data_IF_169510987415
#
_entry.id   IF_169510987415
#
_cell.length_a   1.000
_cell.length_b   1.000
_cell.length_c   1.000
_cell.angle_alpha   90.00
_cell.angle_beta   90.00
_cell.angle_gamma   90.00
#
_symmetry.space_group_name_H-M   'P 1'
#
loop_
_entity.id
_entity.type
_entity.pdbx_description
1 polymer ?
#
# COMPACT_ATOMS: atom_id res chain seq x y z
N UNK A 1 10.14 -29.65 -5.68
CA UNK A 1 10.50 -28.63 -6.72
C UNK A 1 11.21 -27.26 -6.67
N UNK A 2 11.70 -26.58 -5.67
CA UNK A 2 12.05 -25.52 -5.69
C UNK A 2 12.24 -24.96 -6.67
N UNK A 3 11.21 -24.10 -7.66
CA UNK A 3 11.03 -23.30 -8.60
C UNK A 3 10.84 -22.13 -7.83
N UNK A 4 12.09 -21.20 -7.65
CA UNK A 4 12.31 -19.84 -7.05
C UNK A 4 11.66 -19.56 -7.91
N UNK A 5 10.91 -18.41 -7.38
CA UNK A 5 10.08 -17.02 -8.44
C UNK A 5 11.11 -17.07 -9.47
N UNK A 6 10.66 -17.00 -11.18
CA UNK A 6 11.32 -16.62 -11.73
C UNK A 6 12.28 -14.67 -11.74
N UNK A 7 13.84 -14.85 -11.89
CA UNK A 7 14.06 -14.00 -11.43
C UNK A 7 14.00 -12.82 -12.21
N UNK A 8 12.82 -11.67 -11.17
CA UNK A 8 12.43 -10.42 -12.00
C UNK A 8 13.41 -9.32 -11.83
N UNK A 9 13.61 -9.48 -13.66
CA UNK A 9 14.90 -8.20 -14.05
C UNK A 9 13.96 -6.63 -13.78
N UNK A 10 14.53 -6.24 -12.79
CA UNK A 10 13.85 -4.57 -12.51
C UNK A 10 14.54 -3.90 -13.04
N UNK A 11 14.52 -2.89 -14.14
CA UNK A 11 15.32 -1.97 -14.45
C UNK A 11 15.53 -0.27 -13.57
N UNK A 12 14.59 -0.41 -12.66
CA UNK A 12 14.70 0.57 -11.66
C UNK A 12 14.35 -0.08 -10.65
N UNK A 13 15.36 0.14 -9.88
CA UNK A 13 15.11 -0.13 -8.43
C UNK A 13 15.57 0.43 -7.22
N UNK A 14 14.57 1.40 -6.31
CA UNK A 14 15.19 2.47 -5.90
C UNK A 14 14.72 1.92 -4.46
N UNK A 15 16.01 1.93 -4.05
CA UNK A 15 16.01 2.24 -2.68
C UNK A 15 15.43 3.17 -1.41
N UNK A 16 15.06 3.26 -0.44
CA UNK A 16 15.44 4.30 0.70
C UNK A 16 16.56 4.74 0.55
N UNK A 17 17.78 4.36 1.03
CA UNK A 17 18.87 4.42 0.29
C UNK A 17 19.33 5.70 -0.15
N UNK A 18 19.06 5.02 -1.84
CA UNK A 18 18.96 5.98 -2.80
C UNK A 18 18.22 6.96 -2.71
N UNK A 19 17.07 7.11 -2.42
CA UNK A 19 15.58 8.45 -2.26
C UNK A 19 15.88 9.41 -1.54
N UNK A 20 16.75 8.86 -0.34
CA UNK A 20 16.54 9.87 1.13
C UNK A 20 17.55 10.99 0.73
N UNK A 21 18.49 11.07 -0.07
CA UNK A 21 19.50 12.40 -0.71
C UNK A 21 18.24 13.50 -1.19
N UNK A 22 17.45 12.56 -1.86
CA UNK A 22 16.34 13.60 -3.10
C UNK A 22 15.27 14.31 -2.33
N UNK A 23 15.11 13.69 -0.74
CA UNK A 23 13.94 14.16 -0.13
C UNK A 23 14.53 15.11 1.22
N UNK A 24 13.19 16.02 0.96
CA UNK A 24 13.25 17.05 2.18
C UNK A 24 12.04 16.81 3.15
N UNK A 25 12.57 17.17 4.51
CA UNK A 25 11.83 17.47 5.64
C UNK A 25 11.54 16.34 6.36
N UNK A 26 10.87 16.01 7.27
CA UNK A 26 10.58 14.58 8.17
C UNK A 26 10.26 13.98 7.74
N UNK A 27 9.37 14.08 6.40
CA UNK A 27 8.83 12.70 6.03
C UNK A 27 10.05 11.78 5.09
N UNK A 28 11.23 12.43 4.66
CA UNK A 28 12.35 11.47 4.34
C UNK A 28 12.19 10.44 5.27
N UNK A 29 12.09 10.53 6.47
CA UNK A 29 12.55 8.94 7.35
C UNK A 29 11.40 8.07 7.61
N UNK A 30 10.40 8.07 7.21
CA UNK A 30 9.82 7.72 6.80
C UNK A 30 8.92 6.82 5.33
N UNK A 31 7.91 6.62 4.95
CA UNK A 31 7.37 6.12 4.29
C UNK A 31 7.28 7.39 2.87
N UNK A 32 7.17 8.64 3.40
CA UNK A 32 6.73 9.57 2.60
C UNK A 32 8.33 9.91 1.49
N UNK A 33 9.43 9.40 2.07
CA UNK A 33 10.46 9.37 1.30
C UNK A 33 10.31 8.63 -0.56
N UNK A 34 9.17 7.73 -0.15
CA UNK A 34 8.74 6.94 -1.81
C UNK A 34 8.37 7.88 -2.76
N UNK A 35 7.85 9.09 -2.02
CA UNK A 35 7.51 10.12 -2.78
C UNK A 35 8.48 11.31 -3.94
N UNK A 36 9.62 10.98 -3.36
CA UNK A 36 10.85 12.03 -3.77
C UNK A 36 11.30 11.46 -5.40
N UNK A 37 11.03 12.72 -6.21
CA UNK A 37 11.06 12.58 -7.34
C UNK A 37 9.95 11.51 -8.00
N UNK A 38 8.88 11.27 -7.59
CA UNK A 38 8.18 10.37 -8.15
C UNK A 38 7.39 10.40 -9.60
N UNK A 39 7.09 11.65 -8.89
CA UNK A 39 6.03 12.52 -10.50
C UNK A 39 7.42 13.02 -11.54
N UNK A 40 8.21 13.37 -11.09
CA UNK A 40 9.06 13.85 -12.24
C UNK A 40 9.82 12.88 -12.99
N UNK A 41 9.91 11.61 -12.52
CA UNK A 41 10.42 10.26 -12.67
C UNK A 41 9.42 9.75 -13.96
N UNK A 42 8.37 10.21 -13.80
CA UNK A 42 6.81 9.52 -14.13
C UNK A 42 7.63 10.78 -15.83
N UNK A 43 7.12 11.88 -15.46
CA UNK A 43 6.57 12.94 -16.51
C UNK A 43 8.59 13.08 -17.76
N UNK A 44 9.44 12.08 -16.96
CA UNK A 44 10.91 12.51 -18.29
C UNK A 44 10.90 10.78 -18.94
N UNK A 45 10.06 9.97 -18.42
CA UNK A 45 9.47 8.63 -19.29
C UNK A 45 8.79 8.65 -20.93
N UNK A 46 9.74 8.23 -21.74
CA UNK A 46 9.06 8.17 -22.94
C UNK A 46 8.23 6.81 -23.10
N UNK A 47 7.62 6.24 -22.10
CA UNK A 47 6.67 5.45 -21.88
C UNK A 47 5.22 5.37 -22.05
N UNK A 48 4.79 4.88 -23.08
CA UNK A 48 3.33 4.81 -23.16
C UNK A 48 2.50 4.22 -21.95
N UNK A 49 3.24 3.34 -21.16
CA UNK A 49 3.00 2.59 -20.05
C UNK A 49 3.76 2.32 -19.00
N UNK A 50 3.65 2.77 -17.77
CA UNK A 50 4.36 2.79 -16.79
C UNK A 50 3.67 2.50 -15.90
N UNK A 51 4.22 1.29 -14.58
CA UNK A 51 4.01 0.74 -13.61
C UNK A 51 4.81 0.63 -12.68
N UNK A 52 4.52 1.83 -11.43
CA UNK A 52 5.66 1.77 -10.18
C UNK A 52 4.74 1.12 -9.22
N UNK A 53 5.63 0.72 -8.35
CA UNK A 53 5.57 -0.17 -7.51
C UNK A 53 6.21 0.36 -5.77
N UNK A 54 5.43 1.14 -5.19
CA UNK A 54 5.68 1.58 -3.95
C UNK A 54 5.67 0.50 -3.14
N UNK A 55 7.12 0.12 -2.27
CA UNK A 55 6.43 -1.08 -1.18
C UNK A 55 6.76 0.01 -0.23
N UNK A 56 5.68 0.10 0.80
CA UNK A 56 6.06 1.02 2.28
C UNK A 56 6.12 -0.08 3.59
N UNK A 57 6.46 0.43 4.72
CA UNK A 57 6.26 -0.29 5.88
C UNK A 57 4.95 0.03 6.41
N UNK A 58 3.80 1.00 5.79
CA UNK A 58 2.80 1.52 6.82
C UNK A 58 2.70 0.88 7.68
N UNK A 59 1.93 0.11 8.37
CA UNK A 59 1.67 -0.09 9.57
C UNK A 59 2.45 -1.12 10.66
N UNK A 60 3.51 -1.39 10.30
CA UNK A 60 4.22 -2.64 10.44
C UNK A 60 4.70 -2.30 11.96
N UNK A 61 4.03 -3.21 13.19
CA UNK A 61 4.67 -3.49 14.24
C UNK A 61 6.41 -3.73 14.55
N UNK A 62 6.46 -4.00 16.07
CA UNK A 62 5.55 -3.70 17.38
C UNK A 62 5.40 -2.16 17.51
N UNK A 63 6.30 -1.33 16.66
CA UNK A 63 6.16 0.24 17.40
C UNK A 63 5.66 0.73 16.64
N UNK A 64 4.21 1.13 16.18
CA UNK A 64 3.60 1.49 15.66
C UNK A 64 3.89 3.05 15.94
N UNK A 65 4.52 3.51 16.67
CA UNK A 65 4.29 5.59 17.09
C UNK A 65 5.93 5.78 16.63
N UNK A 66 6.64 5.17 15.97
CA UNK A 66 7.55 5.10 14.93
C UNK A 66 7.58 5.16 13.42
N UNK A 67 6.38 4.88 13.30
CA UNK A 67 5.76 4.77 11.71
C UNK A 67 5.46 5.80 11.02
N UNK A 68 4.74 6.95 12.10
CA UNK A 68 4.66 8.58 11.25
C UNK A 68 5.60 9.00 12.31
N UNK A 69 5.50 10.43 11.40
CA UNK A 69 6.28 11.67 12.29
C UNK A 69 4.61 12.11 12.92
N UNK A 70 5.50 13.08 14.41
CA UNK A 70 4.64 13.23 15.17
C UNK A 70 3.82 14.20 15.10
N UNK A 71 3.42 15.03 13.38
CA UNK A 71 2.24 15.81 13.09
C UNK A 71 0.92 14.97 12.64
N UNK A 72 1.62 13.73 12.42
CA UNK A 72 0.17 12.63 12.71
C UNK A 72 0.06 12.16 13.48
N UNK A 73 0.50 12.57 14.82
CA UNK A 73 -0.15 11.83 16.27
C UNK A 73 -1.33 12.34 16.45
N UNK A 74 -2.49 11.87 15.92
CA UNK A 74 -3.90 12.63 16.45
C UNK A 74 -4.83 11.76 17.42
N UNK A 75 -4.54 10.45 17.37
CA UNK A 75 -4.74 9.63 18.89
C UNK A 75 -3.88 9.95 19.80
N UNK A 76 -4.44 9.89 21.37
CA UNK A 76 -3.18 9.87 22.34
C UNK A 76 -4.16 9.70 23.52
N UNK A 77 -3.14 8.83 24.48
CA UNK A 77 -2.06 8.50 24.47
C UNK A 77 -1.80 7.19 23.11
N UNK A 78 -0.54 7.06 23.17
CA UNK A 78 0.37 5.97 22.24
C UNK A 78 1.30 5.34 22.80
N UNK A 79 0.99 3.59 22.32
CA UNK A 79 2.30 3.27 22.76
C UNK A 79 3.39 3.03 22.22
N UNK A 80 4.68 3.36 23.38
CA UNK A 80 5.81 3.36 22.76
C UNK A 80 6.81 2.20 23.17
N UNK A 81 6.06 1.11 23.59
CA UNK A 81 6.75 0.05 23.86
C UNK A 81 7.17 -1.35 22.78
N UNK A 82 7.97 -1.92 22.89
CA UNK A 82 8.26 -3.30 21.72
C UNK A 82 7.81 -4.18 22.17
N UNK A 83 7.08 -4.56 23.69
CA UNK A 83 6.29 -5.56 24.70
C UNK A 83 4.74 -4.87 24.74
N UNK A 84 4.02 -5.29 23.44
CA UNK A 84 2.78 -4.92 23.38
C UNK A 84 1.71 -4.77 24.55
N UNK A 85 2.24 -6.02 25.48
CA UNK A 85 0.98 -6.45 26.54
C UNK A 85 1.17 -5.15 27.56
N UNK A 86 2.11 -4.58 27.93
CA UNK A 86 2.70 -3.69 28.70
C UNK A 86 1.76 -2.62 28.40
N UNK A 87 1.50 -1.95 27.02
CA UNK A 87 0.38 -0.86 26.63
C UNK A 87 -0.57 -1.61 27.09
N UNK A 88 -1.82 -0.27 27.23
CA UNK A 88 -3.45 -0.18 27.41
C UNK A 88 -3.63 -0.94 25.89
N UNK A 89 -5.12 -1.52 25.66
CA UNK A 89 -6.02 -1.64 24.02
C UNK A 89 -5.97 -0.34 23.65
N UNK A 90 -6.13 0.76 24.33
CA UNK A 90 -6.38 1.92 23.66
C UNK A 90 -5.03 2.91 23.37
N UNK A 91 -4.34 2.59 24.05
CA UNK A 91 -2.12 3.25 23.18
C UNK A 91 -2.24 2.51 22.25
N UNK A 92 -2.16 1.02 22.19
CA UNK A 92 -2.08 0.73 21.32
C UNK A 92 -2.89 0.90 20.04
N UNK A 93 -4.17 0.50 19.82
CA UNK A 93 -5.14 1.37 19.13
C UNK A 93 -4.64 2.36 18.32
N UNK A 94 -4.41 3.73 18.93
CA UNK A 94 -4.05 4.59 19.05
C UNK A 94 -2.85 4.92 18.08
N UNK A 95 -1.99 4.25 18.90
CA UNK A 95 -0.71 4.64 17.91
C UNK A 95 -0.78 3.52 16.67
N UNK A 96 -1.66 2.26 16.37
CA UNK A 96 -1.87 1.91 14.92
C UNK A 96 -3.00 2.72 13.98
N UNK A 97 -3.65 3.34 14.54
CA UNK A 97 -4.64 4.44 13.95
C UNK A 97 -3.86 5.63 13.52
N UNK A 98 -2.92 6.07 13.82
CA UNK A 98 -2.00 7.14 13.65
C UNK A 98 -1.33 6.41 12.36
N UNK A 99 -1.02 5.24 12.14
CA UNK A 99 -0.25 4.74 10.95
C UNK A 99 -0.94 5.46 9.88
N UNK A 100 -2.10 4.72 10.41
CA UNK A 100 -3.67 4.85 8.89
C UNK A 100 -3.35 6.14 8.54
N UNK A 101 -3.72 7.28 9.47
CA UNK A 101 -3.59 8.89 9.13
C UNK A 101 -2.57 8.81 8.45
N UNK A 102 -1.30 8.58 8.67
CA UNK A 102 0.11 8.75 7.79
C UNK A 102 -0.30 8.54 6.55
N UNK A 103 -0.60 6.76 6.57
CA UNK A 103 -0.66 6.45 4.94
C UNK A 103 -1.58 6.51 4.33
N UNK A 104 -3.14 7.48 4.95
CA UNK A 104 -4.15 8.54 4.29
C UNK A 104 -3.21 9.56 3.36
N UNK A 105 -2.13 10.28 4.40
CA UNK A 105 -1.82 11.08 3.74
C UNK A 105 -1.05 10.99 2.61
N UNK A 106 0.20 9.85 2.45
CA UNK A 106 0.69 9.14 1.34
C UNK A 106 -0.42 8.95 0.52
N UNK A 107 -1.29 8.62 0.42
CA UNK A 107 -2.20 7.92 -0.70
C UNK A 107 -3.03 9.18 -1.10
N UNK A 108 -2.98 10.26 -0.46
CA UNK A 108 -3.55 11.36 -1.06
C UNK A 108 -2.72 12.10 -2.21
N UNK A 109 -1.16 11.97 -1.30
CA UNK A 109 -0.25 12.83 -1.95
C UNK A 109 0.39 11.98 -3.35
N UNK A 110 0.08 10.71 -3.14
CA UNK A 110 0.01 10.19 -4.68
C UNK A 110 -0.88 9.90 -5.89
N UNK A 111 -2.17 10.86 -4.84
CA UNK A 111 -3.71 10.73 -5.86
C UNK A 111 -3.13 12.15 -6.49
N UNK A 112 -2.79 13.25 -5.70
CA UNK A 112 -2.65 14.56 -6.04
C UNK A 112 -1.16 14.79 -6.72
N UNK A 113 -0.34 13.66 -6.95
CA UNK A 113 0.45 13.76 -8.48
C UNK A 113 0.06 12.90 -9.28
N UNK A 114 -0.79 12.03 -9.21
CA UNK A 114 -1.11 11.73 -10.14
C UNK A 114 -2.44 12.49 -10.87
N UNK A 115 -2.67 13.02 -10.22
CA UNK A 115 -4.10 14.44 -11.25
C UNK A 115 -3.27 14.74 -11.70
N UNK A 116 -2.14 15.57 -11.64
CA UNK A 116 -1.41 16.82 -12.43
C UNK A 116 -0.53 16.11 -13.81
N UNK A 117 -0.72 14.83 -13.46
CA UNK A 117 0.07 14.02 -14.69
C UNK A 117 -1.21 13.77 -16.14
N UNK A 118 -1.85 15.29 -16.65
CA UNK A 118 -2.45 15.18 -17.60
C UNK A 118 -2.20 14.27 -18.56
N UNK A 119 -1.39 13.93 -19.05
CA UNK A 119 -1.16 13.41 -20.41
C UNK A 119 -1.03 11.61 -19.96
N UNK A 120 -1.25 11.34 -18.92
CA UNK A 120 -1.92 9.93 -18.45
C UNK A 120 -2.92 9.62 -18.31
N UNK A 121 -4.36 8.69 -18.92
CA UNK A 121 -4.78 7.82 -17.79
C UNK A 121 -3.96 7.17 -16.63
N UNK A 122 -4.24 7.58 -15.43
CA UNK A 122 -3.68 6.88 -14.36
C UNK A 122 -4.64 6.54 -13.34
N UNK A 123 -4.47 5.08 -12.84
CA UNK A 123 -4.59 4.67 -11.64
C UNK A 123 -3.71 4.26 -10.74
N UNK A 124 -4.43 4.36 -8.70
CA UNK A 124 -3.70 3.93 -7.96
C UNK A 124 -4.17 2.96 -7.22
N UNK A 125 -3.42 1.71 -6.99
CA UNK A 125 -4.40 0.54 -6.22
C UNK A 125 -3.33 0.30 -4.98
N UNK A 126 -3.96 0.93 -4.01
CA UNK A 126 -3.73 0.27 -2.73
C UNK A 126 -4.05 -1.09 -2.12
N UNK A 127 -3.11 -2.05 -2.15
CA UNK A 127 -3.69 -3.24 -1.20
C UNK A 127 -2.87 -3.19 -0.19
N UNK A 128 -2.69 -3.74 0.81
CA UNK A 128 -2.23 -4.89 2.05
C UNK A 128 -1.45 -5.76 2.18
N UNK A 129 -0.61 -6.16 2.52
CA UNK A 129 -0.07 -7.67 2.45
C UNK A 129 -0.84 -8.85 3.07
N UNK A 130 -0.83 -7.94 4.16
CA UNK A 130 -1.47 -8.87 5.23
C UNK A 130 -2.51 -7.49 6.15
N UNK A 131 -3.46 -8.03 7.20
CA UNK A 131 -3.83 -7.52 8.54
C UNK A 131 -2.54 -7.46 9.67
N UNK A 132 -3.16 -6.84 10.68
CA UNK A 132 -2.93 -7.17 12.29
C UNK A 132 -3.81 -6.97 13.52
N UNK A 133 -3.11 -8.37 14.31
CA UNK A 133 -3.47 -8.46 15.36
C UNK A 133 -2.98 -7.61 16.66
N UNK A 134 -4.48 -6.96 17.48
CA UNK A 134 -4.13 -5.70 18.16
C UNK A 134 -4.45 -5.93 19.45
N UNK A 135 -4.33 -7.10 20.05
CA UNK A 135 -4.65 -8.05 21.23
C UNK A 135 -6.06 -8.55 21.63
N UNK A 136 -6.90 -8.96 20.41
CA UNK A 136 -8.19 -9.71 20.48
C UNK A 136 -7.30 -11.03 21.21
N UNK A 137 -8.11 -11.65 21.84
CA UNK A 137 -7.98 -12.86 22.63
C UNK A 137 -6.16 -12.86 23.18
N UNK A 138 -5.69 -12.12 23.32
CA UNK A 138 -4.30 -11.65 23.73
C UNK A 138 -3.54 -12.15 22.50
N UNK A 139 -3.77 -12.09 21.28
CA UNK A 139 -3.21 -12.55 20.28
C UNK A 139 -2.88 -10.58 19.58
N UNK A 140 -1.39 -10.71 19.06
CA UNK A 140 -0.80 -9.66 18.86
C UNK A 140 0.09 -9.59 17.51
N UNK A 141 0.08 -8.67 16.84
CA UNK A 141 1.37 -8.97 15.47
C UNK A 141 0.18 -9.34 14.32
N UNK A 142 1.31 -10.31 13.53
CA UNK A 142 0.83 -11.17 11.75
C UNK A 142 1.73 -12.34 12.53
N UNK A 143 1.39 -13.08 11.24
CA UNK A 143 2.13 -14.27 10.70
C UNK A 143 1.26 -15.86 11.68
N UNK A 144 -0.07 -15.64 11.94
CA UNK A 144 -0.52 -16.99 11.85
C UNK A 144 -0.77 -17.53 11.08
N UNK A 145 -0.97 -18.77 10.57
CA UNK A 145 -0.86 -19.60 9.60
C UNK A 145 -2.66 -18.82 9.42
N UNK A 146 -2.97 -18.94 8.00
CA UNK A 146 -3.76 -18.81 7.41
C UNK A 146 -5.25 -19.86 7.94
N UNK A 147 -4.87 -21.06 8.25
CA UNK A 147 -6.09 -21.93 8.57
C UNK A 147 -6.55 -21.46 9.74
N UNK A 148 -5.64 -20.58 10.79
CA UNK A 148 -5.93 -20.26 12.12
C UNK A 148 -5.95 -19.18 12.78
N UNK A 149 -5.68 -17.81 11.46
CA UNK A 149 -5.37 -16.32 11.57
C UNK A 149 -6.90 -15.82 12.09
N UNK A 150 -6.92 -14.80 12.68
CA UNK A 150 -8.16 -14.10 12.70
C UNK A 150 -8.24 -13.32 11.64
N UNK A 151 -9.70 -13.17 11.24
CA UNK A 151 -9.79 -11.90 10.33
C UNK A 151 -9.31 -10.69 10.65
N UNK A 152 -8.81 -10.23 11.58
CA UNK A 152 -7.74 -8.91 11.30
C UNK A 152 -6.77 -9.38 10.73
N UNK A 153 -5.94 -10.63 10.80
CA UNK A 153 -5.14 -10.81 9.58
C UNK A 153 -5.17 -10.69 8.25
N UNK A 154 -5.94 -11.26 8.06
CA UNK A 154 -6.25 -11.50 6.09
C UNK A 154 -7.42 -10.16 5.64
N UNK A 155 -8.12 -10.12 6.61
CA UNK A 155 -9.67 -8.72 6.04
C UNK A 155 -8.64 -7.56 5.87
N UNK A 156 -8.14 -6.93 4.41
CA UNK A 156 -7.34 -5.97 4.26
C UNK A 156 -7.83 -4.77 3.42
N UNK A 157 -7.29 -3.96 3.40
CA UNK A 157 -7.95 -2.36 2.72
C UNK A 157 -7.43 -2.78 1.05
N UNK A 158 -7.96 -2.78 0.35
CA UNK A 158 -8.36 -2.84 -0.88
C UNK A 158 -8.71 -1.54 -1.51
N UNK A 159 -8.40 -0.45 -2.12
CA UNK A 159 -8.68 0.85 -2.65
C UNK A 159 -8.18 1.29 -3.67
N UNK A 160 -8.49 2.00 -4.80
CA UNK A 160 -8.64 2.23 -5.80
C UNK A 160 -8.95 3.86 -6.02
N UNK A 161 -8.02 4.36 -7.19
CA UNK A 161 -8.66 5.55 -7.61
C UNK A 161 -8.00 5.57 -9.02
N UNK A 162 -8.55 6.14 -9.58
CA UNK A 162 -8.45 5.86 -11.25
C UNK A 162 -9.02 7.82 -11.60
N UNK A 163 -7.74 8.21 -12.71
CA UNK A 163 -7.81 9.67 -12.94
C UNK A 163 -9.02 9.71 -14.33
N UNK A 164 -9.14 8.85 -14.76
CA UNK A 164 -10.23 8.79 -16.16
C UNK A 164 -11.20 8.64 -15.49
N UNK A 165 -13.00 9.64 -15.19
CA UNK A 165 -14.31 9.33 -15.26
C UNK A 165 -15.34 8.53 -16.02
N UNK A 166 -14.57 7.61 -16.85
CA UNK A 166 -15.00 7.06 -18.19
C UNK A 166 -14.81 5.57 -17.53
N UNK A 167 -13.40 5.42 -16.86
CA UNK A 167 -13.17 3.86 -16.38
C UNK A 167 -13.54 3.72 -15.28
N UNK A 168 -15.07 2.94 -15.05
CA UNK A 168 -15.50 2.02 -14.07
C UNK A 168 -15.52 1.36 -13.22
N UNK A 169 -15.20 1.14 -12.33
CA UNK A 169 -14.81 -0.38 -11.44
C UNK A 169 -15.90 -1.40 -11.42
N UNK A 170 -16.09 -2.89 -11.80
CA UNK A 170 -17.27 -3.42 -11.19
C UNK A 170 -17.33 -3.00 -9.90
N UNK A 171 -19.03 -3.40 -10.13
CA UNK A 171 -19.65 -3.15 -8.86
C UNK A 171 -19.32 -3.81 -7.61
N UNK A 172 -19.25 -3.48 -6.77
CA UNK A 172 -18.58 -4.61 -5.43
C UNK A 172 -19.77 -5.66 -4.91
N UNK A 173 -20.90 -5.53 -5.82
CA UNK A 173 -21.69 -6.69 -5.29
C UNK A 173 -21.88 -8.08 -5.18
N UNK A 174 -21.37 -7.99 -3.40
CA UNK A 174 -21.21 -9.33 -2.66
C UNK A 174 -19.90 -10.03 -3.48
N UNK A 175 -19.03 -9.30 -4.16
CA UNK A 175 -17.45 -9.91 -4.50
C UNK A 175 -16.55 -9.77 -3.74
N UNK A 176 -16.39 -10.43 -3.01
CA UNK A 176 -15.04 -10.48 -1.86
C UNK A 176 -13.85 -10.53 -3.24
N UNK A 177 -12.80 -9.34 -3.26
CA UNK A 177 -12.01 -9.55 -4.10
C UNK A 177 -10.72 -9.78 -3.24
N UNK A 178 -9.53 -10.15 -3.45
CA UNK A 178 -8.86 -10.08 -3.26
C UNK A 178 -7.18 -10.50 -3.78
N UNK A 179 -5.84 -10.28 -3.18
CA UNK A 179 -5.12 -9.54 -3.86
C UNK A 179 -5.13 -10.63 -5.52
N UNK A 180 -5.33 -11.69 -5.48
CA UNK A 180 -5.44 -11.75 -7.07
C UNK A 180 -5.85 -11.34 -8.23
N UNK A 181 -6.67 -10.32 -7.76
CA UNK A 181 -7.26 -9.51 -8.45
C UNK A 181 -6.08 -8.31 -9.07
N UNK A 182 -5.33 -8.35 -8.13
CA UNK A 182 -4.48 -6.98 -8.66
C UNK A 182 -3.53 -7.48 -10.02
N UNK A 183 -3.12 -9.03 -9.90
CA UNK A 183 -2.75 -9.12 -11.53
C UNK A 183 -3.25 -9.25 -12.39
N UNK A 184 -4.57 -9.30 -12.80
CA UNK A 184 -5.30 -9.51 -14.02
C UNK A 184 -6.09 -7.87 -13.82
N UNK A 185 -5.93 -7.31 -12.95
CA UNK A 185 -6.57 -5.78 -13.25
C UNK A 185 -5.25 -4.52 -13.44
N UNK A 186 -4.03 -5.09 -13.14
CA UNK A 186 -2.80 -4.33 -13.80
C UNK A 186 -2.66 -4.92 -14.82
N UNK A 187 -2.94 -5.67 -15.66
CA UNK A 187 -2.27 -6.68 -16.90
C UNK A 187 -4.15 -5.45 -17.70
N UNK A 188 -4.84 -5.51 -17.35
CA UNK A 188 -6.10 -4.91 -18.31
C UNK A 188 -6.28 -3.77 -18.15
N UNK A 189 -5.97 -2.28 -16.86
CA UNK A 189 -5.45 -1.47 -17.15
C UNK A 189 -4.16 -0.73 -17.96
N UNK A 190 -2.77 -1.75 -18.16
CA UNK A 190 -2.09 -1.57 -18.76
C UNK A 190 -2.17 -2.24 -20.46
N UNK A 191 -3.32 -2.55 -20.90
CA UNK A 191 -3.43 -3.22 -22.01
C UNK A 191 -2.51 -4.65 -22.40
N UNK A 192 -2.20 -5.43 -21.65
CA UNK A 192 -1.09 -6.01 -22.05
C UNK A 192 -1.88 -7.52 -21.67
N UNK A 193 -1.80 -8.27 -23.37
CA UNK A 193 -1.92 -9.62 -23.35
C UNK A 193 -1.28 -10.63 -23.10
N UNK A 194 -2.19 -11.63 -22.29
CA UNK A 194 -1.57 -12.65 -21.54
C UNK A 194 -2.41 -13.73 -21.87
N UNK A 195 -1.85 -15.14 -22.38
CA UNK A 195 -2.58 -16.45 -21.79
C UNK A 195 -3.54 -16.62 -20.52
N UNK A 196 -2.54 -16.22 -19.82
CA UNK A 196 -3.16 -16.40 -18.31
C UNK A 196 -4.22 -14.85 -17.64
N UNK A 197 -4.56 -14.20 -18.65
CA UNK A 197 -5.19 -13.38 -18.14
C UNK A 197 -6.57 -13.82 -17.67
N UNK A 198 -7.75 -13.55 -17.11
CA UNK A 198 -8.53 -14.08 -16.16
C UNK A 198 -9.73 -12.81 -16.21
N UNK A 199 -10.67 -12.00 -17.05
CA UNK A 199 -11.70 -11.01 -17.29
C UNK A 199 -12.53 -11.44 -15.54
N UNK A 200 -12.66 -12.42 -15.06
CA UNK A 200 -13.18 -12.05 -14.06
C UNK A 200 -12.84 -11.52 -12.62
N UNK A 201 -11.36 -11.65 -12.66
CA UNK A 201 -10.44 -11.40 -11.74
C UNK A 201 -10.44 -9.72 -11.80
N UNK A 202 -10.30 -9.43 -12.66
CA UNK A 202 -10.47 -7.94 -13.64
C UNK A 202 -11.10 -7.04 -12.79
N UNK A 203 -10.97 -5.78 -12.04
CA UNK A 203 -11.70 -5.31 -10.91
C UNK A 203 -12.46 -4.02 -12.14
N UNK A 204 -11.91 -3.66 -13.36
CA UNK A 204 -12.57 -2.42 -14.31
C UNK A 204 -13.85 -3.09 -15.01
N UNK A 205 -14.74 -2.18 -15.43
CA UNK A 205 -15.27 -2.47 -16.43
C UNK A 205 -14.35 -2.59 -17.69
N UNK A 206 -15.41 -3.52 -18.85
CA UNK A 206 -14.88 -3.15 -20.07
C UNK A 206 -15.43 -1.63 -20.71
#
# INVERSE_FOLDING_TARGET
>A
TNWGEPPVHIKKYETRDYLRPKCEGEDCDYDGVLLSGLKEEIKVSNKNKILVILHTSTSHGPTYSKKYPPRFEKFKPVCNSVDLGKCTQTELMNAYDNTIVYTDYILNSIITDLKDLKEYNSTMLFVSDHGESLGEKNLYMHGVPKSLAPKQQYEIPFIVWVSDKDKQLKPANNTILSQNNVFHSVLNFLSIDSPIYDENMNIFKK
#
